data_IF_664661443526
#
_entry.id   IF_664661443526
#
_cell.length_a   1.000
_cell.length_b   1.000
_cell.length_c   1.000
_cell.angle_alpha   90.00
_cell.angle_beta   90.00
_cell.angle_gamma   90.00
#
_symmetry.space_group_name_H-M   'P 1'
#
loop_
_entity.id
_entity.type
_entity.pdbx_description
1 polymer ?
#
# COMPACT_ATOMS: atom_id res chain seq x y z
N UNK A 1 -39.10 -50.90 34.44
CA UNK A 1 -37.63 -50.83 33.77
C UNK A 1 -37.40 -48.96 33.05
N UNK A 2 -36.69 -48.57 34.04
CA UNK A 2 -36.12 -47.09 33.36
C UNK A 2 -34.86 -47.15 32.82
N UNK A 3 -34.79 -46.52 31.51
CA UNK A 3 -33.40 -46.33 30.95
C UNK A 3 -33.49 -44.91 30.52
N UNK A 4 -32.35 -44.39 31.19
CA UNK A 4 -32.10 -42.79 30.95
C UNK A 4 -31.86 -42.63 29.67
N UNK A 5 -32.10 -41.53 29.29
CA UNK A 5 -31.54 -40.48 27.97
C UNK A 5 -30.08 -40.02 28.32
N UNK A 6 -29.53 -40.60 27.40
CA UNK A 6 -27.88 -39.58 27.27
C UNK A 6 -27.97 -38.99 25.83
N UNK A 7 -28.66 -37.71 26.03
CA UNK A 7 -28.22 -36.98 24.89
C UNK A 7 -26.74 -36.11 25.18
N UNK A 8 -25.82 -36.42 24.39
CA UNK A 8 -24.47 -36.56 24.50
C UNK A 8 -24.53 -34.78 23.33
N UNK A 9 -24.11 -34.11 24.13
CA UNK A 9 -24.13 -32.30 23.60
C UNK A 9 -23.05 -32.49 22.92
N UNK A 10 -22.46 -32.49 21.87
CA UNK A 10 -21.71 -32.06 21.27
C UNK A 10 -21.22 -30.61 21.49
N UNK A 11 -20.41 -30.02 22.38
CA UNK A 11 -20.20 -29.18 22.42
C UNK A 11 -18.94 -28.85 21.03
N UNK A 12 -19.08 -28.14 19.56
CA UNK A 12 -18.14 -27.47 19.12
C UNK A 12 -17.64 -26.18 19.68
N UNK A 13 -16.28 -26.05 20.53
CA UNK A 13 -15.59 -25.33 20.66
C UNK A 13 -15.17 -24.61 19.33
N UNK A 14 -15.66 -23.99 18.70
CA UNK A 14 -14.97 -22.70 17.71
C UNK A 14 -13.87 -22.42 18.34
N UNK A 15 -12.77 -22.74 18.90
CA UNK A 15 -11.66 -22.26 19.47
C UNK A 15 -11.12 -20.79 17.82
N UNK A 16 -11.74 -20.00 18.37
CA UNK A 16 -11.56 -18.29 17.49
C UNK A 16 -9.78 -18.83 17.57
N UNK A 17 -9.01 -18.83 16.79
CA UNK A 17 -7.28 -18.41 16.52
C UNK A 17 -6.99 -16.95 16.79
N UNK A 18 -6.98 -16.51 18.22
CA UNK A 18 -6.95 -15.29 17.86
C UNK A 18 -5.09 -14.95 17.55
N UNK A 19 -4.98 -14.57 16.56
CA UNK A 19 -3.61 -14.78 15.88
C UNK A 19 -3.08 -13.55 16.99
N UNK A 20 -2.45 -14.31 17.67
CA UNK A 20 -1.25 -14.38 18.84
C UNK A 20 -0.27 -12.85 18.08
N UNK A 21 -0.17 -11.62 18.41
CA UNK A 21 0.65 -10.59 17.48
C UNK A 21 1.59 -11.13 18.54
N UNK A 22 2.71 -10.68 18.01
CA UNK A 22 3.95 -11.22 19.42
C UNK A 22 4.69 -9.52 19.88
N UNK A 23 3.83 -8.33 19.57
CA UNK A 23 4.22 -6.75 19.93
C UNK A 23 4.40 -6.25 18.72
N UNK A 24 4.69 -5.03 18.96
CA UNK A 24 4.61 -3.66 17.89
C UNK A 24 6.20 -3.64 17.54
N UNK A 25 6.65 -3.76 16.76
CA UNK A 25 8.44 -3.63 16.54
C UNK A 25 8.47 -2.26 16.37
N UNK A 26 9.28 -1.94 17.38
CA UNK A 26 9.08 -0.52 16.88
C UNK A 26 9.61 0.33 15.51
N UNK A 27 8.48 1.24 14.96
CA UNK A 27 9.34 1.75 13.81
C UNK A 27 10.86 2.19 13.82
N UNK A 28 11.44 1.97 12.09
CA UNK A 28 12.38 2.14 11.51
C UNK A 28 12.80 3.76 11.04
N UNK A 29 13.94 4.19 11.10
CA UNK A 29 13.64 5.44 10.09
C UNK A 29 15.07 5.23 9.50
N UNK A 30 15.05 5.31 8.04
CA UNK A 30 15.24 5.45 6.93
C UNK A 30 16.15 7.01 6.74
N UNK A 31 15.35 7.53 6.90
CA UNK A 31 15.83 9.53 6.70
C UNK A 31 14.53 10.47 7.94
N UNK A 32 14.99 10.68 9.11
CA UNK A 32 14.38 11.38 9.96
C UNK A 32 14.66 13.21 9.55
N UNK A 33 15.73 13.30 8.70
CA UNK A 33 15.82 14.57 8.57
C UNK A 33 15.81 15.33 7.21
N UNK A 34 15.16 14.13 6.76
CA UNK A 34 14.40 14.92 4.87
C UNK A 34 12.74 14.38 4.90
N UNK A 35 12.25 16.10 4.68
CA UNK A 35 10.91 16.02 4.42
C UNK A 35 10.63 15.27 2.43
N UNK A 36 9.10 14.61 3.19
CA UNK A 36 9.32 13.73 1.94
C UNK A 36 8.50 14.86 0.95
N UNK A 37 9.00 14.63 -0.61
CA UNK A 37 8.18 15.13 -1.67
C UNK A 37 6.53 14.81 -1.81
N UNK A 38 6.07 15.57 -2.60
CA UNK A 38 4.85 15.72 -2.71
C UNK A 38 4.56 14.35 -3.24
N UNK A 39 3.47 13.44 -2.48
CA UNK A 39 2.66 12.44 -2.98
C UNK A 39 3.80 10.78 -2.66
N UNK A 40 5.16 11.19 -2.14
CA UNK A 40 6.15 10.45 -1.67
C UNK A 40 5.52 9.18 -0.61
N UNK A 41 6.13 8.17 -0.76
CA UNK A 41 5.62 7.23 0.37
C UNK A 41 6.34 7.79 1.58
N UNK A 42 5.60 7.91 2.37
CA UNK A 42 6.34 8.39 3.84
C UNK A 42 6.78 7.24 4.64
N UNK A 43 6.00 6.12 4.72
CA UNK A 43 6.21 5.05 5.53
C UNK A 43 5.97 4.17 5.00
N UNK A 44 6.69 2.55 4.85
CA UNK A 44 6.04 1.16 4.41
C UNK A 44 5.75 0.83 5.71
N UNK A 45 4.85 -0.19 6.02
CA UNK A 45 4.74 -1.11 6.20
C UNK A 45 4.54 -2.64 6.13
N UNK A 46 5.19 -3.49 6.72
CA UNK A 46 4.93 -4.74 6.48
C UNK A 46 4.66 -5.74 7.47
N UNK A 47 3.79 -6.74 6.64
CA UNK A 47 3.25 -7.93 7.70
C UNK A 47 4.08 -8.77 7.39
N UNK A 48 4.84 -9.47 8.30
CA UNK A 48 6.12 -10.58 8.11
C UNK A 48 5.35 -12.16 9.39
N UNK A 49 5.93 -12.47 8.89
CA UNK A 49 5.84 -13.97 10.01
C UNK A 49 7.17 -14.23 10.74
N UNK A 50 7.22 -14.38 11.77
CA UNK A 50 8.58 -14.39 12.80
C UNK A 50 8.40 -15.57 13.03
N UNK A 51 9.28 -16.67 12.86
CA UNK A 51 9.28 -18.00 13.54
C UNK A 51 10.16 -17.89 14.84
N UNK A 52 9.57 -18.45 15.74
CA UNK A 52 10.22 -18.14 16.93
C UNK A 52 11.06 -19.72 17.50
N UNK A 53 12.06 -19.48 18.66
CA UNK A 53 12.78 -20.56 18.55
C UNK A 53 11.96 -21.94 19.21
N UNK A 54 11.10 -21.35 19.48
CA UNK A 54 9.73 -22.79 20.27
C UNK A 54 8.90 -23.48 19.45
N UNK A 55 9.64 -23.14 17.89
CA UNK A 55 8.35 -23.15 16.58
C UNK A 55 7.04 -22.17 16.81
N UNK A 56 6.88 -21.83 17.11
CA UNK A 56 5.87 -20.50 17.12
C UNK A 56 5.90 -20.05 15.85
N UNK A 57 4.50 -19.52 15.39
CA UNK A 57 4.65 -18.65 14.16
C UNK A 57 3.91 -17.69 15.12
N UNK A 58 4.19 -16.28 14.53
CA UNK A 58 3.96 -15.15 14.66
C UNK A 58 3.33 -13.89 13.86
N UNK A 59 2.32 -13.28 13.82
CA UNK A 59 2.38 -11.84 13.11
C UNK A 59 2.86 -10.86 13.60
N UNK A 60 4.25 -10.30 12.80
CA UNK A 60 4.79 -9.01 12.95
C UNK A 60 4.81 -7.80 12.33
N UNK A 61 4.51 -6.71 12.47
CA UNK A 61 4.02 -6.05 11.44
C UNK A 61 5.68 -4.59 12.09
N UNK A 62 6.26 -4.48 10.91
CA UNK A 62 7.48 -3.90 10.20
C UNK A 62 7.42 -2.50 10.16
N UNK A 63 7.51 -1.35 10.60
CA UNK A 63 7.03 0.07 10.06
C UNK A 63 8.51 0.28 9.52
N UNK A 64 8.47 1.33 8.34
CA UNK A 64 9.94 2.13 8.15
C UNK A 64 9.30 3.11 7.73
N UNK A 65 9.56 4.10 7.92
CA UNK A 65 9.80 5.63 7.94
C UNK A 65 10.65 6.05 7.28
N UNK A 66 10.46 6.24 5.92
CA UNK A 66 11.00 6.76 4.28
C UNK A 66 11.96 8.18 4.86
N UNK A 67 10.73 8.93 5.03
CA UNK A 67 10.72 10.76 5.50
C UNK A 67 9.85 11.34 6.36
N UNK A 68 10.15 12.62 6.54
CA UNK A 68 9.18 13.54 7.48
C UNK A 68 8.06 14.09 6.40
N UNK A 69 6.94 13.91 6.78
CA UNK A 69 6.13 14.65 5.83
C UNK A 69 6.19 16.12 6.53
N UNK A 70 5.92 17.22 5.31
CA UNK A 70 5.18 18.47 5.68
C UNK A 70 5.58 19.29 6.55
N UNK A 71 6.18 20.35 7.31
CA UNK A 71 6.29 20.88 8.82
C UNK A 71 7.13 19.98 9.72
N UNK A 72 7.93 19.22 9.21
CA UNK A 72 8.59 18.02 9.90
C UNK A 72 8.02 16.70 11.11
N UNK A 73 6.39 16.80 10.27
CA UNK A 73 5.67 16.04 10.84
C UNK A 73 5.67 14.77 10.67
N UNK A 74 5.87 13.16 11.93
CA UNK A 74 5.48 11.88 11.51
C UNK A 74 4.53 11.79 10.43
N UNK A 75 5.12 10.68 9.98
CA UNK A 75 4.16 10.13 8.45
C UNK A 75 2.91 9.33 9.13
N UNK A 76 1.82 9.64 8.83
CA UNK A 76 0.59 8.92 9.79
C UNK A 76 0.32 7.37 9.48
N UNK A 77 1.45 6.67 9.53
CA UNK A 77 1.12 5.59 8.91
C UNK A 77 -0.18 4.45 10.15
N UNK A 78 -0.28 5.43 11.36
CA UNK A 78 -1.68 4.60 11.64
C UNK A 78 -2.68 5.11 11.53
N UNK A 79 -2.91 6.24 10.36
CA UNK A 79 -4.37 6.39 9.84
C UNK A 79 -4.87 6.23 8.82
N UNK A 80 -5.39 5.38 8.27
CA UNK A 80 -6.00 4.17 6.81
C UNK A 80 -6.32 4.87 5.79
N UNK A 81 -6.12 6.89 6.16
CA UNK A 81 -6.95 7.74 5.15
C UNK A 81 -5.53 7.65 3.87
N UNK A 82 -4.36 7.56 5.21
CA UNK A 82 -3.24 8.03 4.16
C UNK A 82 -2.73 6.82 3.84
N UNK A 83 -3.50 5.64 3.77
CA UNK A 83 -2.98 4.12 3.50
C UNK A 83 -3.41 3.55 1.98
N UNK A 84 -2.51 3.09 1.19
CA UNK A 84 -2.62 2.37 -0.02
C UNK A 84 -1.83 0.88 0.14
N UNK A 85 -2.58 -0.35 0.11
CA UNK A 85 -2.24 -1.54 0.02
C UNK A 85 -0.96 -1.67 -1.99
N UNK A 86 -0.09 -1.88 -1.33
CA UNK A 86 0.98 -2.41 -2.53
C UNK A 86 1.07 -3.85 -2.94
N UNK A 87 0.87 -4.54 -1.43
CA UNK A 87 0.50 -5.52 -1.65
C UNK A 87 -0.26 -6.14 -0.32
N UNK A 88 -1.03 -7.54 -0.51
CA UNK A 88 -1.75 -8.15 0.65
C UNK A 88 -0.62 -8.09 2.07
N UNK A 89 0.23 -8.11 1.79
CA UNK A 89 1.10 -7.98 2.64
C UNK A 89 2.05 -6.79 3.01
N UNK A 90 1.78 -5.47 2.32
CA UNK A 90 2.56 -4.44 2.48
C UNK A 90 2.34 -3.31 2.41
N UNK A 91 1.71 -2.35 2.81
CA UNK A 91 1.10 -0.82 2.69
C UNK A 91 2.17 0.10 2.72
N UNK A 92 1.44 1.27 2.02
CA UNK A 92 2.36 2.02 1.84
C UNK A 92 1.46 3.19 2.58
N UNK A 93 2.39 4.45 2.58
CA UNK A 93 0.92 5.64 3.35
C UNK A 93 2.19 6.77 3.22
N UNK A 94 1.33 7.88 2.98
CA UNK A 94 1.74 9.29 2.19
C UNK A 94 1.63 9.95 2.88
N UNK A 95 2.02 11.71 3.22
CA UNK A 95 1.55 12.40 4.18
C UNK A 95 0.18 13.00 4.12
N UNK A 96 -0.45 13.46 2.90
CA UNK A 96 -1.49 13.68 2.80
C UNK A 96 -2.91 12.74 2.55
N UNK A 97 -4.06 12.94 2.74
CA UNK A 97 -5.06 11.46 2.37
C UNK A 97 -5.01 11.03 1.25
N UNK A 98 -5.55 10.04 1.11
CA UNK A 98 -5.18 9.12 -0.07
C UNK A 98 -5.92 9.99 -0.95
N UNK A 99 -7.58 10.18 -0.77
CA UNK A 99 -8.30 10.55 -1.49
C UNK A 99 -8.30 11.88 -2.13
N UNK A 100 -7.29 12.34 -1.87
CA UNK A 100 -6.66 13.91 -2.55
C UNK A 100 -5.81 13.38 -3.73
N UNK A 101 -5.36 12.06 -4.08
CA UNK A 101 -4.90 11.52 -4.87
C UNK A 101 -5.78 10.88 -6.44
N UNK A 102 -5.54 11.57 -7.44
CA UNK A 102 -6.56 11.36 -8.47
C UNK A 102 -6.40 9.25 -8.70
N UNK A 103 -7.81 9.25 -9.13
CA UNK A 103 -8.07 7.83 -9.31
C UNK A 103 -7.37 7.20 -11.15
N UNK A 104 -6.67 6.30 -10.84
CA UNK A 104 -5.90 6.31 -12.32
C UNK A 104 -6.86 6.17 -13.34
N UNK A 105 -8.07 5.40 -13.15
CA UNK A 105 -9.15 5.04 -14.52
C UNK A 105 -9.77 6.74 -14.87
N UNK A 106 -9.80 7.71 -13.58
CA UNK A 106 -10.32 9.38 -13.98
C UNK A 106 -9.25 9.95 -15.08
N UNK A 107 -8.29 9.64 -14.96
CA UNK A 107 -7.56 10.74 -15.68
C UNK A 107 -7.39 10.97 -16.79
N UNK A 108 -7.75 12.11 -17.78
CA UNK A 108 -7.65 11.89 -19.19
C UNK A 108 -6.08 11.60 -19.53
N UNK A 109 -6.25 10.50 -20.53
CA UNK A 109 -4.91 9.77 -20.89
C UNK A 109 -3.91 10.91 -21.09
N UNK A 110 -2.98 11.23 -20.24
CA UNK A 110 -1.48 12.18 -21.15
C UNK A 110 -0.83 10.89 -21.76
N UNK A 111 -1.36 11.46 -22.97
CA UNK A 111 -0.47 10.61 -24.59
C UNK A 111 0.33 12.04 -24.60
N UNK A 112 1.65 11.38 -24.93
CA UNK A 112 2.57 11.72 -25.83
C UNK A 112 2.75 10.60 -27.19
N UNK A 113 2.15 9.13 -26.21
CA UNK A 113 2.15 8.12 -27.55
C UNK A 113 0.68 7.70 -28.08
N UNK A 114 0.51 7.79 -28.82
CA UNK A 114 -0.86 7.43 -29.59
C UNK A 114 -1.56 5.85 -29.72
N UNK A 115 -0.14 4.86 -29.27
CA UNK A 115 -0.47 3.55 -29.54
C UNK A 115 -0.88 2.89 -28.29
N UNK A 116 -0.75 3.79 -27.33
CA UNK A 116 -1.52 2.94 -26.00
C UNK A 116 -1.05 3.96 -24.48
N UNK A 117 -2.27 4.84 -24.38
CA UNK A 117 -2.48 5.76 -23.33
C UNK A 117 -2.14 4.89 -21.92
N UNK A 118 -0.95 5.24 -21.14
CA UNK A 118 -0.94 4.68 -19.92
C UNK A 118 -1.04 5.62 -18.72
N UNK A 119 -2.13 5.69 -17.96
CA UNK A 119 -1.62 6.67 -16.61
C UNK A 119 -0.81 5.70 -15.71
N UNK A 120 0.47 6.53 -15.68
CA UNK A 120 1.60 6.16 -14.55
C UNK A 120 0.96 6.03 -13.39
N UNK A 121 0.44 4.72 -12.40
CA UNK A 121 0.47 4.88 -10.99
C UNK A 121 1.61 5.27 -9.90
N UNK A 122 2.51 4.82 -10.31
CA UNK A 122 3.48 5.14 -9.01
C UNK A 122 5.05 5.02 -10.08
N UNK A 123 5.88 6.03 -9.21
CA UNK A 123 7.03 6.44 -9.77
C UNK A 123 8.20 5.68 -8.57
N UNK A 124 9.16 5.45 -9.14
CA UNK A 124 10.38 4.92 -8.22
C UNK A 124 10.99 6.15 -9.02
N UNK A 125 11.46 7.18 -7.88
CA UNK A 125 13.00 8.23 -8.49
C UNK A 125 14.00 8.06 -7.86
N UNK A 126 14.79 7.59 -8.88
CA UNK A 126 16.31 6.96 -7.75
C UNK A 126 17.64 8.37 -8.15
N UNK A 127 18.16 8.33 -6.93
CA UNK A 127 19.50 9.25 -6.96
C UNK A 127 19.16 10.59 -6.76
N UNK A 128 17.34 10.51 -6.80
CA UNK A 128 16.81 12.07 -6.73
C UNK A 128 17.13 13.11 -5.46
N UNK A 129 18.13 14.23 -6.54
CA UNK A 129 18.96 15.14 -6.27
C UNK A 129 18.28 15.91 -4.91
N UNK A 130 16.63 16.27 -4.70
CA UNK A 130 15.88 16.58 -4.07
C UNK A 130 15.32 16.13 -2.89
N UNK A 131 15.98 14.68 -2.89
CA UNK A 131 15.81 13.61 -2.29
C UNK A 131 16.91 13.36 -1.10
N UNK A 132 17.79 14.28 -1.13
CA UNK A 132 19.66 14.06 -0.97
C UNK A 132 20.25 12.67 -1.64
N UNK A 133 19.89 12.85 -2.60
CA UNK A 133 20.54 11.65 -4.03
C UNK A 133 20.37 9.80 -3.38
N UNK A 134 18.99 9.94 -2.68
CA UNK A 134 17.96 8.71 -2.17
C UNK A 134 17.27 8.22 -2.95
N UNK A 135 16.79 7.36 -3.13
CA UNK A 135 15.66 6.50 -3.97
C UNK A 135 14.26 7.03 -3.10
N UNK A 136 12.97 7.45 -3.91
CA UNK A 136 11.59 7.39 -2.80
C UNK A 136 11.29 6.98 -3.85
N UNK A 137 9.66 6.02 -3.64
CA UNK A 137 8.54 6.34 -4.51
C UNK A 137 7.61 7.10 -4.34
N UNK A 138 6.42 7.16 -5.60
CA UNK A 138 5.78 8.59 -5.45
C UNK A 138 4.43 8.30 -6.07
N UNK A 139 3.09 8.10 -5.30
CA UNK A 139 2.25 8.00 -5.99
C UNK A 139 1.27 8.49 -6.67
N UNK A 140 1.49 8.59 -7.78
CA UNK A 140 1.25 9.67 -8.60
C UNK A 140 -0.51 9.50 -9.38
N UNK A 141 -1.38 8.59 -9.47
CA UNK A 141 -2.13 8.02 -9.32
C UNK A 141 -3.13 6.34 -8.26
N UNK A 142 -4.38 6.32 -7.91
CA UNK A 142 -5.03 5.25 -7.43
C UNK A 142 -5.15 4.01 -8.36
N UNK A 143 -4.59 2.96 -8.01
CA UNK A 143 -5.49 1.55 -8.83
C UNK A 143 -6.21 1.61 -7.81
N UNK A 144 -7.38 0.65 -8.38
CA UNK A 144 -8.68 0.14 -8.01
C UNK A 144 -8.45 -1.20 -6.35
N UNK A 145 -6.69 -1.82 -6.71
CA UNK A 145 -6.02 -2.63 -5.85
C UNK A 145 -5.17 -1.58 -4.80
N UNK A 146 -5.50 -0.34 -4.97
CA UNK A 146 -5.16 0.27 -3.69
C UNK A 146 -5.75 0.81 -2.28
N UNK A 147 -6.95 -0.05 -2.94
CA UNK A 147 -8.20 0.13 -1.69
C UNK A 147 -8.36 -0.83 -1.02
N UNK A 148 -7.68 -2.14 -1.23
CA UNK A 148 -8.51 -3.43 -0.85
C UNK A 148 -7.33 -4.29 -0.67
N UNK A 149 -7.06 -5.29 0.03
CA UNK A 149 -5.87 -6.21 -0.02
C UNK A 149 -6.59 -7.47 -0.32
N UNK A 150 -6.12 -7.60 -2.26
CA UNK A 150 -6.14 -8.59 -2.95
C UNK A 150 -5.64 -10.03 -2.15
N UNK A 151 -6.05 -10.91 -1.33
CA UNK A 151 -5.18 -11.93 -1.27
C UNK A 151 -5.75 -13.02 -2.54
N UNK A 152 -4.99 -13.30 -3.40
CA UNK A 152 -4.81 -13.92 -4.94
C UNK A 152 -3.95 -15.23 -4.66
N UNK A 153 -4.49 -16.23 -5.33
CA UNK A 153 -3.76 -17.40 -6.09
C UNK A 153 -2.39 -17.01 -6.16
N UNK A 154 -1.39 -18.24 -6.32
CA UNK A 154 0.10 -18.17 -6.65
C UNK A 154 0.01 -16.78 -7.88
N UNK A 155 0.99 -15.97 -7.70
CA UNK A 155 1.87 -15.79 -8.98
C UNK A 155 1.35 -13.73 -9.36
N UNK A 156 0.26 -13.11 -8.53
CA UNK A 156 0.25 -11.52 -8.96
C UNK A 156 0.23 -11.36 -7.53
N UNK A 157 1.05 -10.50 -6.84
CA UNK A 157 0.99 -10.08 -5.82
C UNK A 157 0.96 -8.20 -5.21
N UNK A 158 1.10 -7.54 -6.30
CA UNK A 158 1.06 -6.18 -6.53
C UNK A 158 0.19 -5.45 -7.18
N UNK A 159 -0.18 -4.26 -6.78
CA UNK A 159 -1.22 -3.14 -7.15
C UNK A 159 -0.72 -2.64 -8.51
N UNK A 160 0.81 -2.52 -8.47
CA UNK A 160 1.32 -1.82 -10.60
C UNK A 160 2.54 -3.25 -10.56
N UNK A 161 2.63 -3.04 -11.79
CA UNK A 161 3.71 -3.90 -12.69
C UNK A 161 4.74 -2.83 -12.85
N UNK A 162 5.43 -3.31 -13.58
CA UNK A 162 6.91 -2.28 -14.26
C UNK A 162 6.07 -2.21 -15.34
N UNK A 163 6.23 -0.83 -16.12
CA UNK A 163 6.19 -0.29 -16.83
C UNK A 163 7.43 -0.17 -17.83
N UNK A 164 7.79 0.66 -17.47
CA UNK A 164 9.26 1.48 -18.39
C UNK A 164 10.52 1.62 -17.23
N UNK A 165 11.48 1.62 -17.28
CA UNK A 165 12.86 2.43 -17.27
C UNK A 165 13.28 3.36 -17.77
N UNK A 166 13.71 4.70 -17.20
CA UNK A 166 14.04 5.98 -18.41
C UNK A 166 15.00 6.16 -17.57
N UNK A 167 16.27 6.54 -18.20
CA UNK A 167 17.48 6.94 -17.70
C UNK A 167 17.68 8.81 -18.16
N UNK A 168 17.48 9.75 -17.36
CA UNK A 168 17.84 11.10 -17.48
C UNK A 168 19.61 11.46 -17.41
N UNK A 169 20.03 11.29 -18.68
CA UNK A 169 21.56 11.69 -18.92
C UNK A 169 21.95 12.99 -18.09
N UNK A 170 20.79 14.19 -18.17
CA UNK A 170 21.44 15.35 -18.11
C UNK A 170 21.42 15.40 -15.83
N UNK A 171 20.50 14.47 -15.67
CA UNK A 171 20.33 14.79 -13.75
C UNK A 171 21.06 13.92 -13.50
N UNK A 172 21.57 12.67 -13.87
CA UNK A 172 21.84 11.18 -13.64
C UNK A 172 21.03 9.83 -12.86
N UNK A 173 19.63 10.51 -13.30
CA UNK A 173 18.74 9.69 -12.45
C UNK A 173 18.08 8.58 -13.38
N UNK A 174 17.46 7.92 -12.50
CA UNK A 174 17.06 6.81 -12.95
C UNK A 174 15.75 6.63 -12.22
N UNK A 175 14.54 6.41 -13.40
CA UNK A 175 13.23 6.92 -13.05
C UNK A 175 12.30 5.35 -13.49
N UNK A 176 11.61 4.83 -12.85
CA UNK A 176 10.81 3.77 -12.74
C UNK A 176 9.63 3.81 -13.00
N UNK A 177 8.83 3.49 -13.73
CA UNK A 177 7.12 3.71 -13.83
C UNK A 177 6.54 2.60 -13.77
N UNK A 178 5.84 2.73 -13.20
CA UNK A 178 4.56 1.44 -12.85
C UNK A 178 3.05 1.66 -13.16
N UNK A 179 2.58 0.88 -14.11
CA UNK A 179 1.01 1.34 -14.12
C UNK A 179 0.36 0.08 -13.42
N UNK A 180 -1.19 0.53 -13.11
CA UNK A 180 -2.20 -0.31 -12.36
C UNK A 180 -2.08 -2.25 -12.99
N UNK A 181 -2.01 -2.62 -12.32
CA UNK A 181 -2.03 -4.02 -12.49
C UNK A 181 -3.61 -4.42 -12.50
N UNK A 182 -4.33 -4.49 -14.00
CA UNK A 182 -5.26 -4.82 -13.92
C UNK A 182 -5.90 -6.23 -14.24
N UNK A 183 -6.98 -6.64 -13.77
CA UNK A 183 -7.58 -8.12 -14.37
C UNK A 183 -8.89 -7.18 -15.23
N UNK A 184 -9.38 -8.04 -16.13
CA UNK A 184 -10.16 -7.74 -17.49
C UNK A 184 -11.46 -6.96 -16.04
N UNK A 185 -11.86 -7.40 -15.35
CA UNK A 185 -12.71 -7.14 -14.62
C UNK A 185 -13.05 -6.04 -13.38
N UNK A 186 -11.50 -5.49 -13.58
CA UNK A 186 -10.83 -4.68 -12.08
C UNK A 186 -11.36 -3.11 -13.33
N UNK A 187 -11.40 -2.62 -14.84
CA UNK A 187 -11.36 -1.78 -15.01
C UNK A 187 -12.27 -1.21 -15.34
N UNK A 188 -13.61 -1.26 -13.95
CA UNK A 188 -14.63 -0.78 -13.92
C UNK A 188 -15.12 -0.67 -12.72
N UNK A 189 -14.06 -0.63 -11.84
CA UNK A 189 -14.42 -0.55 -10.47
C UNK A 189 -14.76 1.12 -10.15
N UNK A 190 -15.64 1.50 -9.57
CA UNK A 190 -15.73 2.93 -9.39
C UNK A 190 -14.77 3.55 -8.27
N UNK A 191 -14.50 4.86 -8.22
CA UNK A 191 -13.20 5.23 -7.35
C UNK A 191 -13.94 5.46 -5.92
N UNK A 192 -13.48 4.57 -5.28
CA UNK A 192 -13.96 4.66 -3.72
C UNK A 192 -13.87 5.63 -3.12
N UNK A 193 -13.07 6.52 -3.03
CA UNK A 193 -13.10 8.35 -2.68
C UNK A 193 -14.48 9.09 -3.86
N UNK A 194 -15.00 8.84 -4.95
CA UNK A 194 -15.84 9.60 -5.24
C UNK A 194 -17.06 9.80 -4.74
N UNK A 195 -17.59 8.87 -3.74
CA UNK A 195 -18.95 8.96 -2.54
C UNK A 195 -18.74 10.40 -1.70
N UNK A 196 -17.25 10.90 -1.59
CA UNK A 196 -17.20 11.85 -0.25
C UNK A 196 -16.95 13.25 -1.00
N UNK A 197 -17.31 13.58 -2.05
CA UNK A 197 -16.57 14.65 -2.86
C UNK A 197 -18.13 15.53 -3.05
N UNK A 198 -19.37 14.84 -2.96
CA UNK A 198 -20.88 15.24 -2.66
C UNK A 198 -20.95 16.04 -1.56
N UNK A 199 -20.35 15.75 -0.32
CA UNK A 199 -20.67 16.87 0.96
C UNK A 199 -19.70 17.84 1.16
N UNK A 200 -18.91 18.21 0.19
CA UNK A 200 -18.77 19.57 0.63
C UNK A 200 -18.79 20.75 -0.38
N UNK A 201 -20.33 20.61 -1.21
CA UNK A 201 -20.79 21.39 -2.03
C UNK A 201 -22.46 21.53 -1.39
N UNK A 202 -22.37 20.99 0.01
CA UNK A 202 -24.10 22.05 0.63
C UNK A 202 -24.05 22.90 1.43
#
# INVERSE_FOLDING_TARGET
MWVSLLVGSFLVFCTSRTQAVCGTTPPVWRNNNITCPERAVCADVFKTSRDWYNGTRCEEQRTLHNCLCPGGTVCPYTNSAHRVYASAQHLQYICRPVCQVPYCGNLQLRTTDRRNPLNVAQTVEQNAPEFGSRSYYRIDCRCPRHHVPYVQPPGVHRAVHVHSHIYDYQHHKYTTRFVCTTRANENSMPDPCAANHNIDEQ
#
